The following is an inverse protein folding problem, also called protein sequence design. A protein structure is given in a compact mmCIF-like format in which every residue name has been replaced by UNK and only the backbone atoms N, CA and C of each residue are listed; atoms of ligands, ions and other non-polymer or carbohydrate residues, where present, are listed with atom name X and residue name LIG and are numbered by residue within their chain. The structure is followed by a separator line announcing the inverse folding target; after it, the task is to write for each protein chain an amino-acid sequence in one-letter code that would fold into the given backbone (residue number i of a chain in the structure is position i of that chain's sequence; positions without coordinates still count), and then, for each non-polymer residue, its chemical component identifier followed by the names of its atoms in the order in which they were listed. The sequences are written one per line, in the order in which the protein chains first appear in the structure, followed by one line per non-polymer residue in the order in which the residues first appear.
data_IF_182600005072
#
_entry.id   IF_182600005072
#
_cell.length_a   1.000
_cell.length_b   1.000
_cell.length_c   1.000
_cell.angle_alpha   90.00
_cell.angle_beta   90.00
_cell.angle_gamma   90.00
#
_symmetry.space_group_name_H-M   'P 1'
#
loop_
_entity.id
_entity.type
_entity.pdbx_description
1 polymer ?
#
# COMPACT_ATOMS: atom_id res chain seq x y z
N UNK A 1 -1.72 -12.52 9.15
CA UNK A 1 -0.38 -12.07 9.41
C UNK A 1 -0.21 -11.18 10.43
N UNK A 2 0.68 -10.90 10.57
CA UNK A 2 1.33 -9.92 11.47
C UNK A 2 2.62 -9.37 11.05
N UNK A 3 2.50 -7.70 11.21
CA UNK A 3 3.46 -7.11 10.88
C UNK A 3 5.48 -7.51 11.19
N UNK A 4 5.31 -8.31 12.13
CA UNK A 4 6.59 -9.15 12.92
C UNK A 4 6.76 -10.14 11.35
N UNK A 5 5.95 -10.80 10.57
CA UNK A 5 6.44 -11.57 10.01
C UNK A 5 6.79 -10.69 8.34
N UNK A 6 6.06 -9.54 8.12
CA UNK A 6 6.28 -8.39 7.38
C UNK A 6 7.84 -8.02 7.09
N UNK A 7 8.00 -7.50 8.88
CA UNK A 7 9.42 -6.89 8.63
C UNK A 7 10.51 -8.06 8.68
N UNK A 8 10.02 -9.04 9.06
CA UNK A 8 11.31 -10.31 8.87
C UNK A 8 11.45 -10.18 7.26
N UNK A 9 10.31 -10.68 6.22
CA UNK A 9 10.81 -10.79 5.35
C UNK A 9 11.65 -9.69 4.64
N UNK A 10 11.23 -7.77 5.02
CA UNK A 10 11.42 -6.90 4.55
C UNK A 10 13.03 -7.00 4.41
N UNK A 11 13.97 -7.38 5.71
CA UNK A 11 15.10 -7.15 6.19
C UNK A 11 15.89 -8.36 5.30
N UNK A 12 15.36 -9.70 5.16
CA UNK A 12 16.42 -11.01 4.48
C UNK A 12 16.00 -10.59 2.88
N UNK A 13 15.09 -9.38 2.89
CA UNK A 13 14.42 -9.35 0.82
C UNK A 13 14.68 -7.81 0.90
N UNK A 14 15.52 -7.29 0.73
CA UNK A 14 15.48 -5.74 1.02
C UNK A 14 15.39 -5.15 -0.54
N UNK A 15 15.27 -6.24 -1.59
CA UNK A 15 15.12 -5.45 -2.97
C UNK A 15 14.24 -6.25 -4.24
N UNK A 16 13.23 -6.04 -3.50
CA UNK A 16 11.77 -6.11 -4.10
C UNK A 16 11.55 -5.65 -5.14
N UNK A 17 11.75 -5.79 -6.08
CA UNK A 17 10.92 -5.77 -7.34
C UNK A 17 9.47 -5.19 -7.65
N UNK A 18 9.24 -6.41 -6.86
CA UNK A 18 7.35 -6.71 -7.14
C UNK A 18 7.06 -7.00 -5.92
N UNK A 19 6.27 -6.86 -4.89
CA UNK A 19 5.40 -7.89 -3.67
C UNK A 19 4.17 -7.31 -3.76
N UNK A 20 3.58 -8.72 -3.48
CA UNK A 20 2.17 -8.85 -3.66
C UNK A 20 1.63 -9.71 -2.39
N UNK A 21 0.58 -9.23 -1.65
CA UNK A 21 0.05 -10.24 -0.79
C UNK A 21 -1.06 -9.73 -1.19
N UNK A 22 -1.86 -11.10 -0.88
CA UNK A 22 -3.53 -11.48 -0.81
C UNK A 22 -3.67 -12.24 0.33
N UNK A 23 -4.30 -11.85 1.90
CA UNK A 23 -5.19 -12.27 2.78
C UNK A 23 -6.54 -12.18 2.75
N UNK A 24 -7.07 -13.67 3.05
CA UNK A 24 -8.35 -14.05 2.32
C UNK A 24 -9.01 -13.25 3.44
N UNK A 25 -10.44 -13.10 3.59
CA UNK A 25 -11.20 -11.83 4.68
C UNK A 25 -10.98 -12.72 6.27
N UNK A 26 -10.71 -11.78 6.89
CA UNK A 26 -10.70 -12.25 8.15
C UNK A 26 -12.26 -12.70 8.51
N UNK A 27 -13.36 -12.15 8.46
CA UNK A 27 -14.51 -12.68 8.48
C UNK A 27 -14.82 -13.95 8.21
N UNK A 28 -14.23 -14.26 6.87
CA UNK A 28 -13.90 -16.07 6.39
C UNK A 28 -13.33 -16.77 7.78
N UNK A 29 -12.85 -16.09 8.22
CA UNK A 29 -11.37 -16.65 9.25
C UNK A 29 -12.01 -16.82 10.90
N UNK A 30 -12.86 -16.16 11.17
CA UNK A 30 -13.40 -16.05 12.51
C UNK A 30 -12.67 -14.90 13.66
N UNK A 31 -11.22 -14.08 13.14
CA UNK A 31 -10.75 -13.78 13.84
C UNK A 31 -11.31 -12.08 14.16
N UNK A 32 -11.56 -11.49 15.22
CA UNK A 32 -12.28 -10.43 15.18
C UNK A 32 -10.97 -9.33 15.73
N UNK A 33 -9.51 -9.64 15.71
CA UNK A 33 -8.72 -8.67 16.49
C UNK A 33 -7.11 -8.81 15.47
N UNK A 34 -7.44 -7.77 14.72
CA UNK A 34 -6.67 -7.70 13.31
C UNK A 34 -6.19 -6.48 13.80
N UNK A 35 -4.84 -6.38 14.01
CA UNK A 35 -4.01 -4.83 13.93
C UNK A 35 -4.22 -4.19 12.62
N UNK A 36 -3.46 -3.39 12.43
CA UNK A 36 -3.17 -2.53 10.78
C UNK A 36 -2.15 -3.22 10.83
N UNK A 37 -1.72 -3.30 9.42
CA UNK A 37 -0.71 -3.95 8.98
C UNK A 37 0.48 -2.92 8.15
N UNK A 38 -0.02 -1.65 8.50
CA UNK A 38 0.73 -0.62 8.00
C UNK A 38 2.85 -0.96 8.52
N UNK A 39 2.71 -0.79 9.01
CA UNK A 39 3.95 -0.88 9.55
C UNK A 39 5.14 -2.34 9.19
N UNK A 40 4.42 -3.29 8.81
CA UNK A 40 4.41 -4.07 8.08
C UNK A 40 4.79 -3.84 6.54
N UNK A 41 4.07 -3.23 5.41
CA UNK A 41 4.11 -2.93 4.68
C UNK A 41 5.23 -1.81 4.56
N UNK A 42 5.21 -0.98 5.73
CA UNK A 42 6.12 0.39 5.62
C UNK A 42 7.50 -0.17 5.52
N UNK A 43 7.61 -1.22 6.25
CA UNK A 43 9.53 -2.10 6.67
C UNK A 43 9.52 -2.52 4.60
N UNK A 44 8.42 -2.97 4.04
CA UNK A 44 8.70 -3.40 2.87
C UNK A 44 9.04 -2.57 1.70
N UNK A 45 7.77 -1.13 1.93
CA UNK A 45 8.50 0.00 0.98
C UNK A 45 9.21 0.55 1.25
N UNK A 46 9.73 0.60 2.68
CA UNK A 46 11.19 1.91 3.06
C UNK A 46 12.29 1.02 2.71
N UNK A 47 12.18 -0.52 2.98
CA UNK A 47 13.82 -0.72 2.46
C UNK A 47 13.51 -1.53 0.81
N UNK A 48 12.86 -1.94 0.33
CA UNK A 48 12.65 -1.65 -1.53
C UNK A 48 12.34 -0.71 -1.99
N UNK A 49 12.59 0.72 -1.27
CA UNK A 49 12.24 2.03 -2.06
C UNK A 49 13.18 2.26 -2.97
N UNK A 50 14.07 1.51 -3.29
CA UNK A 50 14.67 2.00 -4.81
C UNK A 50 14.25 0.70 -5.91
N UNK A 51 13.94 -0.04 -5.64
CA UNK A 51 13.48 -1.21 -6.73
C UNK A 51 12.38 -1.54 -6.77
N UNK A 52 11.29 -1.04 -6.32
CA UNK A 52 9.89 -1.66 -6.06
C UNK A 52 8.78 -0.60 -6.93
N UNK A 53 8.56 -1.48 -7.94
CA UNK A 53 8.34 -1.45 -9.08
C UNK A 53 5.99 -1.93 -8.60
N UNK A 54 6.04 -2.74 -8.80
CA UNK A 54 4.16 -3.57 -8.42
C UNK A 54 4.23 -3.70 -6.87
N UNK A 55 3.76 -3.10 -6.22
CA UNK A 55 3.15 -3.43 -4.89
C UNK A 55 1.13 -3.54 -4.91
N UNK A 56 1.21 -5.07 -4.13
CA UNK A 56 -0.41 -5.37 -4.13
C UNK A 56 -0.92 -5.23 -2.68
N UNK A 57 -1.28 -4.28 -2.09
CA UNK A 57 -1.82 -4.30 -0.27
C UNK A 57 -2.94 -5.11 -0.35
N UNK A 58 -3.34 -5.70 1.02
CA UNK A 58 -4.27 -6.36 1.38
C UNK A 58 -4.39 -6.25 3.50
N UNK A 59 -5.54 -6.99 4.04
CA UNK A 59 -6.05 -7.11 5.55
C UNK A 59 -6.09 -5.29 5.93
N UNK A 60 -6.10 -5.13 6.93
CA UNK A 60 -6.83 -4.28 7.58
C UNK A 60 -5.42 -3.06 7.38
N UNK A 61 -5.67 -2.21 6.74
CA UNK A 61 -4.99 -0.97 6.82
C UNK A 61 -5.57 0.37 7.06
N UNK A 62 -4.37 1.47 7.45
CA UNK A 62 -4.90 2.60 7.45
C UNK A 62 -4.15 4.05 6.26
N UNK A 63 -5.15 5.40 6.51
CA UNK A 63 -4.42 6.15 5.72
C UNK A 63 -2.52 6.34 5.76
N UNK A 64 -1.75 5.87 6.90
CA UNK A 64 -0.30 5.83 7.27
C UNK A 64 0.73 5.19 6.20
N UNK A 65 -0.14 3.56 5.48
CA UNK A 65 0.43 3.00 4.56
C UNK A 65 0.54 3.81 3.05
N UNK A 66 -0.39 4.27 2.57
CA UNK A 66 -0.52 5.19 1.57
C UNK A 66 0.64 6.20 1.68
N UNK A 67 0.77 7.11 2.94
CA UNK A 67 1.94 7.87 3.36
C UNK A 67 2.92 7.16 2.86
N UNK A 68 3.51 6.15 3.90
CA UNK A 68 4.64 5.48 3.23
C UNK A 68 5.03 5.39 1.85
N UNK A 69 4.37 4.82 1.06
CA UNK A 69 4.37 4.40 -0.25
C UNK A 69 4.30 6.04 -0.82
N UNK A 70 3.80 7.16 -0.62
CA UNK A 70 4.32 8.46 -1.13
C UNK A 70 5.57 8.64 -0.89
N UNK A 71 5.96 9.04 0.23
CA UNK A 71 7.15 9.01 1.02
C UNK A 71 7.91 8.24 0.98
N UNK A 72 8.24 7.78 0.35
CA UNK A 72 9.08 6.25 0.38
C UNK A 72 9.56 5.86 -1.57
N UNK A 73 8.29 6.04 -2.33
CA UNK A 73 8.34 4.65 -3.33
C UNK A 73 8.00 5.65 -4.88
N UNK A 74 8.90 6.47 -5.19
CA UNK A 74 9.34 7.36 -6.07
C UNK A 74 8.85 6.81 -7.82
N UNK A 75 9.35 5.19 -7.29
CA UNK A 75 9.45 4.63 -8.54
C UNK A 75 8.51 3.31 -9.03
N UNK A 76 7.27 3.49 -8.20
CA UNK A 76 6.33 2.73 -8.10
C UNK A 76 5.65 2.91 -9.30
N UNK A 77 5.18 1.51 -10.22
CA UNK A 77 4.58 1.94 -11.38
C UNK A 77 2.95 1.55 -11.11
N UNK A 78 2.76 0.68 -10.53
CA UNK A 78 1.73 -0.20 -10.48
C UNK A 78 1.20 -0.46 -9.01
N UNK A 79 -0.01 -0.05 -8.74
CA UNK A 79 -0.45 -0.39 -6.81
C UNK A 79 -1.76 -1.13 -7.51
N UNK A 80 -2.38 -1.64 -6.43
CA UNK A 80 -2.96 -2.94 -6.50
C UNK A 80 -3.83 -2.99 -5.05
N UNK A 81 -4.95 -2.21 -4.30
CA UNK A 81 -5.74 -2.24 -3.27
C UNK A 81 -7.01 -2.69 -3.03
N UNK A 82 -6.47 -3.56 -2.02
CA UNK A 82 -8.28 -3.75 -1.63
C UNK A 82 -8.75 -3.47 -0.38
N UNK A 83 -9.67 -2.83 -0.07
CA UNK A 83 -10.60 -2.17 0.93
C UNK A 83 -9.83 -1.01 1.66
N UNK A 84 -10.01 0.10 1.38
CA UNK A 84 -9.58 1.34 1.58
C UNK A 84 -9.95 2.28 2.05
N UNK A 85 -9.33 2.37 3.13
CA UNK A 85 -9.26 4.37 3.64
C UNK A 85 -10.52 5.16 3.74
N UNK A 86 -10.88 5.91 5.31
CA UNK A 86 -11.54 6.76 5.66
C UNK A 86 -11.69 7.89 4.82
N UNK A 87 -10.86 8.40 3.63
CA UNK A 87 -10.71 9.37 3.24
C UNK A 87 -10.07 9.64 2.19
N UNK A 88 -10.06 10.66 1.14
CA UNK A 88 -9.10 10.88 0.08
C UNK A 88 -7.74 11.26 0.26
N UNK A 89 -7.40 11.27 1.65
CA UNK A 89 -6.10 11.85 1.39
C UNK A 89 -5.38 10.95 1.29
N UNK A 90 -5.26 9.54 1.55
CA UNK A 90 -4.85 8.58 1.40
C UNK A 90 -4.33 8.22 0.00
N UNK A 91 -4.83 8.99 -1.04
CA UNK A 91 -4.73 8.65 -2.02
C UNK A 91 -3.88 9.96 -3.03
N UNK A 92 -3.96 10.68 -2.15
CA UNK A 92 -3.14 11.80 -2.63
C UNK A 92 -1.37 11.55 -2.20
N UNK A 93 -1.75 11.40 -1.16
CA UNK A 93 -0.08 10.69 -0.54
C UNK A 93 0.64 9.24 -2.02
N UNK A 94 -0.38 8.86 -2.85
CA UNK A 94 0.10 7.92 -3.41
C UNK A 94 0.48 8.82 -4.98
N UNK A 95 -0.32 9.58 -5.45
CA UNK A 95 -0.48 10.27 -6.63
C UNK A 95 0.68 11.39 -6.93
N UNK A 96 0.85 12.31 -5.33
CA UNK A 96 2.00 13.05 -5.16
C UNK A 96 3.53 12.50 -4.80
N UNK A 97 3.73 11.54 -4.40
CA UNK A 97 5.09 10.59 -4.44
C UNK A 97 5.27 9.84 -5.37
N UNK A 98 4.26 9.02 -5.92
CA UNK A 98 4.74 7.82 -7.25
C UNK A 98 4.66 8.97 -8.61
N UNK A 99 5.95 9.02 -9.25
CA UNK A 99 6.20 10.36 -10.28
C UNK A 99 6.39 9.17 -11.75
N UNK A 100 6.55 7.73 -11.57
CA UNK A 100 6.38 6.88 -12.24
C UNK A 100 5.26 6.02 -12.11
N UNK A 101 3.99 6.18 -11.85
CA UNK A 101 2.82 5.34 -11.88
C UNK A 101 1.91 5.45 -13.18
N UNK A 102 1.98 4.39 -13.59
CA UNK A 102 1.35 3.93 -14.72
C UNK A 102 -0.17 3.10 -14.83
N UNK A 103 -0.28 2.26 -13.77
CA UNK A 103 -1.60 1.82 -13.11
C UNK A 103 -2.37 1.45 -11.79
N UNK A 104 -2.86 1.76 -11.55
CA UNK A 104 -4.26 2.06 -10.28
C UNK A 104 -5.31 0.71 -10.67
N UNK A 105 -5.39 -0.31 -8.97
CA UNK A 105 -5.99 -1.05 -9.26
C UNK A 105 -6.77 -0.95 -8.03
N UNK A 106 -8.36 -0.49 -7.74
CA UNK A 106 -8.81 -0.53 -6.77
C UNK A 106 -10.08 -1.30 -6.29
N UNK A 107 -10.02 -1.84 -5.72
CA UNK A 107 -11.35 -2.55 -5.05
C UNK A 107 -12.09 -2.61 -3.76
N UNK A 108 -13.16 -2.34 -3.93
CA UNK A 108 -14.29 -2.47 -2.78
C UNK A 108 -13.79 -0.81 -2.03
N UNK A 109 -13.22 0.03 -2.22
CA UNK A 109 -12.88 1.89 -2.08
C UNK A 109 -13.76 2.48 -1.28
N UNK A 110 -13.56 2.78 -0.30
CA UNK A 110 -14.28 4.07 0.32
C UNK A 110 -13.69 5.87 -0.19
N UNK A 111 -12.55 6.06 -1.52
CA UNK A 111 -12.59 6.97 -1.80
C UNK A 111 -13.69 7.90 -2.26
N UNK A 112 -13.86 9.00 -2.28
CA UNK A 112 -14.29 9.56 -2.48
C UNK A 112 -14.21 10.54 -4.47
N UNK A 113 -14.61 11.59 -4.75
CA UNK A 113 -14.22 11.91 -5.55
C UNK A 113 -12.85 13.08 -5.71
N UNK A 114 -12.35 13.43 -4.98
CA UNK A 114 -11.25 14.32 -4.48
C UNK A 114 -10.28 13.95 -4.82
N UNK A 115 -9.97 12.75 -4.66
CA UNK A 115 -8.91 11.73 -4.76
C UNK A 115 -8.81 11.63 -6.21
N UNK A 116 -9.58 11.74 -7.51
CA UNK A 116 -9.62 11.00 -8.69
C UNK A 116 -9.43 12.69 -9.44
N UNK A 117 -10.02 13.53 -8.77
CA UNK A 117 -10.51 14.87 -9.85
C UNK A 117 -9.14 15.86 -9.47
N UNK A 118 -7.88 15.20 -8.80
CA UNK A 118 -6.90 16.08 -8.81
C UNK A 118 -5.75 16.27 -9.94
N UNK A 119 -5.85 17.20 -10.06
CA UNK A 119 -4.58 17.11 -11.64
C UNK A 119 -3.21 16.99 -10.72
N UNK A 120 -2.90 15.67 -11.54
CA UNK A 120 -1.86 15.02 -11.19
C UNK A 120 -0.80 16.14 -12.49
N UNK A 121 0.39 16.85 -11.39
CA UNK A 121 0.75 18.00 -11.95
C UNK A 121 1.82 17.11 -12.89
N UNK A 122 1.88 17.64 -14.09
CA UNK A 122 2.38 17.27 -15.28
C UNK A 122 4.20 17.27 -14.94
#
# INVERSE_FOLDING_TARGET
MTNVALIIIAKNCPHFTRFRLCILDPKILGSDTLQPLDEGFGAIIQLSKKSLRRLSLSGLLTDQVYLYIGMYVEQLEMLSVAIVGDNDKAMLYVINGCKHFRKLEIKDSLFGDVALLEEVGK
#
